data_IF_574652663810
#
_entry.id   IF_574652663810
#
_cell.length_a   1.000
_cell.length_b   1.000
_cell.length_c   1.000
_cell.angle_alpha   90.00
_cell.angle_beta   90.00
_cell.angle_gamma   90.00
#
_symmetry.space_group_name_H-M   'P 1'
#
loop_
_entity.id
_entity.type
_entity.pdbx_description
1 polymer ?
#
# COMPACT_ATOMS: atom_id res chain seq x y z
N UNK A 1 -3.29 10.75 31.94
CA UNK A 1 -3.37 10.86 30.17
C UNK A 1 -5.00 11.56 30.36
N UNK A 2 -5.53 12.48 29.86
CA UNK A 2 -6.76 13.09 29.33
C UNK A 2 -7.03 12.47 28.31
N UNK A 3 -8.32 11.66 28.02
CA UNK A 3 -8.59 11.53 27.01
C UNK A 3 -9.01 12.61 25.58
N UNK A 4 -8.02 12.18 24.24
CA UNK A 4 -8.26 13.13 23.49
C UNK A 4 -9.91 13.21 22.76
N UNK A 5 -10.47 14.29 22.78
CA UNK A 5 -11.67 14.17 22.13
C UNK A 5 -11.62 13.99 20.48
N UNK A 6 -12.65 12.59 20.14
CA UNK A 6 -13.04 12.20 18.92
C UNK A 6 -13.21 13.63 18.20
N UNK A 7 -12.73 14.04 17.15
CA UNK A 7 -13.17 14.95 15.98
C UNK A 7 -13.72 14.25 14.98
N UNK A 8 -14.93 14.72 15.28
CA UNK A 8 -15.79 14.31 13.98
C UNK A 8 -15.43 14.84 12.38
N UNK A 9 -15.29 14.61 11.52
CA UNK A 9 -14.83 15.23 10.18
C UNK A 9 -15.69 16.00 9.78
N UNK A 10 -15.42 16.99 9.01
CA UNK A 10 -15.62 18.21 8.49
C UNK A 10 -17.12 18.12 7.43
N UNK A 11 -18.03 18.21 7.88
CA UNK A 11 -19.72 17.47 7.22
C UNK A 11 -19.24 17.55 5.50
N UNK A 12 -18.32 18.05 4.65
CA UNK A 12 -18.48 18.59 3.45
C UNK A 12 -18.14 17.01 2.79
N UNK A 13 -17.48 16.16 3.44
CA UNK A 13 -16.89 14.72 2.75
C UNK A 13 -18.12 13.94 3.17
N UNK A 14 -19.16 14.56 3.42
CA UNK A 14 -20.13 12.83 3.87
C UNK A 14 -20.62 12.48 1.82
N UNK A 15 -21.00 13.77 1.91
CA UNK A 15 -21.40 13.82 0.21
C UNK A 15 -20.87 12.96 -0.60
N UNK A 16 -19.63 12.90 -1.13
CA UNK A 16 -18.73 12.08 -1.82
C UNK A 16 -18.62 11.01 -1.65
N UNK A 17 -18.13 10.55 -0.44
CA UNK A 17 -18.11 9.07 -0.29
C UNK A 17 -19.50 8.24 -0.05
N UNK A 18 -20.73 8.97 0.29
CA UNK A 18 -21.71 8.34 -0.06
C UNK A 18 -22.00 8.56 -1.43
N UNK A 19 -21.34 9.21 -2.52
CA UNK A 19 -21.83 8.73 -4.11
C UNK A 19 -21.05 7.65 -4.77
N UNK A 20 -19.74 7.48 -3.89
CA UNK A 20 -18.76 6.31 -4.10
C UNK A 20 -19.72 4.95 -3.34
N UNK A 21 -20.74 5.26 -2.82
CA UNK A 21 -21.24 3.96 -1.95
C UNK A 21 -22.56 3.50 -2.42
N UNK A 22 -23.28 4.34 -3.40
CA UNK A 22 -24.61 4.32 -3.58
C UNK A 22 -24.47 3.74 -4.95
N UNK A 23 -23.80 3.24 -6.09
CA UNK A 23 -23.78 3.28 -7.38
C UNK A 23 -23.06 1.94 -7.82
N UNK A 24 -22.47 1.19 -6.84
CA UNK A 24 -21.64 0.05 -6.92
C UNK A 24 -22.67 -1.36 -5.92
N UNK A 25 -23.64 -1.48 -6.93
CA UNK A 25 -24.17 -2.71 -6.36
C UNK A 25 -25.12 -3.44 -7.97
N UNK A 26 -24.47 -4.33 -8.76
CA UNK A 26 -25.36 -5.30 -9.07
C UNK A 26 -25.75 -6.68 -8.40
N UNK A 27 -26.69 -7.24 -8.49
CA UNK A 27 -26.47 -8.31 -7.50
C UNK A 27 -25.65 -9.35 -7.19
N UNK A 28 -25.78 -10.26 -6.85
CA UNK A 28 -25.32 -11.47 -6.70
C UNK A 28 -26.06 -12.86 -7.61
N UNK A 29 -25.52 -13.64 -8.55
CA UNK A 29 -26.44 -15.02 -8.56
C UNK A 29 -24.83 -15.98 -8.48
N UNK A 30 -25.19 -17.17 -8.74
CA UNK A 30 -23.28 -18.04 -8.60
C UNK A 30 -23.15 -18.81 -9.68
N UNK A 31 -21.98 -19.55 -9.89
CA UNK A 31 -21.57 -20.45 -10.97
C UNK A 31 -20.89 -20.41 -11.83
N UNK A 32 -19.95 -20.83 -12.61
CA UNK A 32 -19.25 -22.12 -12.49
C UNK A 32 -17.99 -21.87 -13.31
N UNK A 33 -16.88 -22.80 -12.47
CA UNK A 33 -15.75 -22.81 -12.89
C UNK A 33 -15.18 -23.04 -14.18
N UNK A 34 -14.31 -22.38 -14.91
CA UNK A 34 -12.68 -22.64 -15.14
C UNK A 34 -11.61 -22.18 -15.73
N UNK A 35 -10.29 -22.47 -15.95
CA UNK A 35 -9.13 -21.76 -16.60
C UNK A 35 -8.33 -20.92 -16.28
N UNK A 36 -7.71 -20.90 -14.63
CA UNK A 36 -6.42 -20.55 -14.62
C UNK A 36 -5.64 -20.55 -16.11
N UNK A 37 -4.52 -19.72 -16.79
CA UNK A 37 -3.57 -19.84 -17.42
C UNK A 37 -3.13 -18.60 -17.39
N UNK A 38 -1.77 -18.27 -16.99
CA UNK A 38 -1.52 -16.78 -16.57
C UNK A 38 -1.06 -15.94 -17.85
N UNK A 39 -0.92 -14.86 -17.31
CA UNK A 39 -0.10 -13.63 -18.14
C UNK A 39 0.05 -12.62 -16.86
N UNK A 40 0.82 -12.54 -15.98
CA UNK A 40 1.85 -12.07 -14.97
C UNK A 40 2.92 -11.28 -15.54
N UNK A 41 2.94 -10.03 -16.20
CA UNK A 41 4.03 -9.58 -16.78
C UNK A 41 3.70 -8.69 -18.06
N UNK A 42 3.08 -7.36 -17.99
CA UNK A 42 2.95 -6.72 -19.00
C UNK A 42 2.62 -5.00 -18.64
N UNK A 43 2.64 -4.38 -17.27
CA UNK A 43 2.11 -3.03 -16.67
C UNK A 43 3.28 -2.15 -16.54
N UNK A 44 4.44 -2.73 -16.73
CA UNK A 44 5.89 -1.94 -15.99
C UNK A 44 6.40 -1.57 -17.17
N UNK A 45 5.80 -0.60 -17.63
CA UNK A 45 6.90 0.65 -18.85
C UNK A 45 5.93 1.33 -19.47
N UNK A 46 6.07 2.96 -19.04
CA UNK A 46 5.69 3.54 -19.46
C UNK A 46 5.96 4.69 -20.65
N UNK A 47 6.72 3.73 -21.10
CA UNK A 47 7.34 4.02 -22.61
C UNK A 47 7.69 3.44 -23.80
N UNK A 48 6.07 2.41 -23.80
CA UNK A 48 5.93 1.11 -25.07
C UNK A 48 4.56 1.46 -25.58
N UNK A 49 4.14 3.21 -25.79
CA UNK A 49 3.26 2.68 -27.06
C UNK A 49 3.77 2.73 -27.88
N UNK A 50 4.17 1.49 -28.57
CA UNK A 50 4.94 1.36 -30.02
C UNK A 50 3.84 1.07 -31.33
N UNK A 51 4.04 2.46 -31.88
CA UNK A 51 3.40 2.95 -32.86
C UNK A 51 3.37 1.91 -34.17
N UNK A 52 2.84 0.90 -33.89
CA UNK A 52 2.57 0.16 -35.61
C UNK A 52 1.61 1.07 -35.83
N UNK A 53 1.98 1.48 -37.22
CA UNK A 53 1.05 2.45 -38.04
C UNK A 53 0.70 1.20 -39.29
N UNK A 54 -0.32 0.58 -38.97
CA UNK A 54 -0.94 -0.37 -40.01
C UNK A 54 -1.40 1.04 -41.01
N UNK A 55 -1.61 0.22 -42.51
CA UNK A 55 -1.99 1.47 -43.43
C UNK A 55 -3.84 1.89 -43.18
N UNK A 56 -4.01 2.38 -43.36
CA UNK A 56 -5.73 3.23 -43.11
C UNK A 56 -5.53 4.32 -41.84
N UNK A 57 -4.99 5.30 -42.10
CA UNK A 57 -5.03 6.48 -40.50
C UNK A 57 -6.05 7.07 -40.46
N UNK A 58 -7.04 6.29 -39.92
CA UNK A 58 -8.18 6.93 -38.88
C UNK A 58 -7.29 8.62 -38.01
N UNK A 59 -8.22 9.54 -38.51
CA UNK A 59 -7.66 10.59 -37.47
C UNK A 59 -7.91 10.26 -35.82
N UNK A 60 -6.89 10.74 -35.48
CA UNK A 60 -7.38 10.31 -33.85
C UNK A 60 -7.55 11.54 -33.29
N UNK A 61 -8.26 11.18 -32.31
CA UNK A 61 -9.03 12.51 -31.16
C UNK A 61 -7.85 13.03 -30.38
N UNK A 62 -7.22 13.70 -30.24
CA UNK A 62 -6.47 14.46 -28.89
C UNK A 62 -7.17 14.76 -27.84
N UNK A 63 -6.71 14.26 -26.92
CA UNK A 63 -7.08 14.33 -25.56
C UNK A 63 -6.24 14.52 -24.48
N UNK A 64 -5.25 15.89 -24.58
CA UNK A 64 -4.40 16.12 -23.82
C UNK A 64 -4.54 16.43 -22.47
N UNK A 65 -5.84 16.69 -22.20
CA UNK A 65 -6.06 17.10 -20.63
C UNK A 65 -6.12 16.01 -20.25
N UNK A 66 -7.35 14.91 -20.66
CA UNK A 66 -7.54 13.70 -20.12
C UNK A 66 -6.34 12.85 -19.78
N UNK A 67 -5.34 13.01 -20.70
CA UNK A 67 -3.72 11.96 -20.70
C UNK A 67 -3.06 12.94 -19.16
N UNK A 68 -3.16 14.11 -19.13
CA UNK A 68 -2.44 15.05 -18.09
C UNK A 68 -3.08 14.09 -16.58
N UNK A 69 -4.96 14.55 -16.44
CA UNK A 69 -5.13 13.55 -15.56
C UNK A 69 -5.43 12.40 -15.09
N UNK A 70 -5.05 11.41 -16.09
CA UNK A 70 -5.10 9.92 -16.49
C UNK A 70 -3.39 9.73 -15.61
N UNK A 71 -2.13 10.38 -16.16
CA UNK A 71 -1.14 10.45 -15.70
C UNK A 71 -0.59 10.61 -13.84
N UNK A 72 -1.64 11.75 -13.73
CA UNK A 72 -1.58 11.87 -12.29
C UNK A 72 -2.31 10.76 -11.29
N UNK A 73 -3.54 10.33 -12.14
CA UNK A 73 -4.15 9.29 -11.15
C UNK A 73 -3.35 8.07 -11.42
N UNK A 74 -3.01 7.59 -11.93
CA UNK A 74 -1.69 6.52 -12.21
C UNK A 74 -0.88 6.37 -11.15
N UNK A 75 0.09 7.87 -10.99
CA UNK A 75 0.77 7.91 -10.51
C UNK A 75 0.52 7.76 -8.70
N UNK A 76 -0.86 8.04 -8.56
CA UNK A 76 -1.65 8.19 -7.33
C UNK A 76 -1.29 6.64 -6.93
N UNK A 77 -2.35 5.86 -8.01
CA UNK A 77 -2.77 5.09 -7.69
C UNK A 77 -1.03 3.56 -7.56
N UNK A 78 -0.41 3.91 -8.15
CA UNK A 78 1.28 3.43 -8.03
C UNK A 78 1.46 3.32 -6.67
N UNK A 79 1.56 4.53 -6.43
CA UNK A 79 1.87 4.76 -4.95
C UNK A 79 1.20 4.60 -3.95
N UNK A 80 -0.18 4.30 -4.28
CA UNK A 80 -1.15 3.70 -2.90
C UNK A 80 -1.00 2.26 -2.85
N UNK A 81 -1.13 1.57 -4.19
CA UNK A 81 -0.61 0.44 -3.56
C UNK A 81 0.59 -0.01 -3.06
N UNK A 82 1.98 0.35 -4.00
CA UNK A 82 2.97 0.15 -3.26
C UNK A 82 2.76 0.52 -1.22
N UNK A 83 2.32 1.88 -0.92
CA UNK A 83 2.37 1.87 0.58
C UNK A 83 1.13 0.69 1.54
N UNK A 84 0.31 0.43 0.47
CA UNK A 84 -0.50 -0.68 1.37
C UNK A 84 0.39 -1.95 1.34
N UNK A 85 1.22 -2.08 0.13
CA UNK A 85 2.23 -3.31 0.35
C UNK A 85 3.47 -3.25 1.53
N UNK A 86 3.38 -2.31 1.62
CA UNK A 86 4.87 -1.64 2.23
C UNK A 86 3.91 -1.97 4.09
N UNK A 87 2.99 -0.85 4.08
CA UNK A 87 2.26 -0.68 4.96
C UNK A 87 1.89 -2.27 6.11
N UNK A 88 1.57 -3.16 5.10
CA UNK A 88 1.11 -4.89 5.32
C UNK A 88 2.54 -5.68 5.72
N UNK A 89 3.69 -5.20 4.67
CA UNK A 89 4.76 -5.82 5.15
C UNK A 89 5.81 -5.49 6.60
N UNK A 90 5.47 -4.13 6.83
CA UNK A 90 6.01 -3.79 8.25
C UNK A 90 5.17 -4.55 9.32
N UNK A 91 3.88 -4.36 9.70
CA UNK A 91 3.51 -5.37 10.44
C UNK A 91 3.90 -6.85 10.51
N UNK A 92 3.80 -7.44 9.67
CA UNK A 92 4.48 -8.78 9.23
C UNK A 92 5.88 -9.16 9.82
N UNK A 93 6.64 -7.58 9.29
CA UNK A 93 8.04 -7.51 9.96
C UNK A 93 7.85 -7.26 11.77
N UNK A 94 7.10 -6.86 12.38
CA UNK A 94 7.04 -6.31 13.70
C UNK A 94 6.77 -7.86 14.41
N UNK A 95 6.12 -8.11 13.69
CA UNK A 95 5.60 -9.76 14.67
C UNK A 95 6.71 -11.12 14.18
N UNK A 96 7.60 -10.88 12.83
CA UNK A 96 8.74 -11.69 12.84
C UNK A 96 9.77 -10.91 13.97
N UNK A 97 10.04 -9.97 13.88
CA UNK A 97 10.81 -9.65 15.02
C UNK A 97 10.80 -10.16 16.42
N UNK A 98 9.56 -10.17 17.00
CA UNK A 98 9.15 -10.24 18.41
C UNK A 98 8.92 -11.83 18.25
N UNK A 99 8.43 -12.47 17.47
CA UNK A 99 8.65 -13.83 17.48
C UNK A 99 10.00 -14.61 17.34
N UNK A 100 11.25 -13.53 16.53
CA UNK A 100 12.38 -14.25 16.92
C UNK A 100 13.23 -13.44 18.11
N UNK A 101 12.53 -12.61 18.54
CA UNK A 101 12.98 -11.78 19.98
C UNK A 101 12.59 -13.26 20.91
N UNK A 102 11.50 -13.79 21.13
CA UNK A 102 11.22 -14.72 22.22
C UNK A 102 11.84 -16.17 21.95
N UNK A 103 12.19 -16.51 20.55
CA UNK A 103 13.31 -18.00 20.81
C UNK A 103 14.50 -17.45 20.99
N UNK A 104 14.89 -15.96 21.11
CA UNK A 104 16.42 -16.12 21.39
C UNK A 104 16.18 -15.80 23.16
N UNK A 105 15.31 -15.30 23.54
CA UNK A 105 14.98 -15.42 25.15
C UNK A 105 14.82 -16.69 25.62
N UNK A 106 14.34 -17.66 24.72
CA UNK A 106 14.09 -19.09 25.50
C UNK A 106 15.10 -19.84 25.28
N UNK A 107 15.95 -19.38 24.71
CA UNK A 107 17.62 -20.36 23.98
C UNK A 107 18.09 -20.14 25.15
N UNK A 108 18.35 -18.39 25.32
CA UNK A 108 19.16 -17.68 26.51
C UNK A 108 18.73 -18.93 27.76
N UNK A 109 17.49 -18.86 28.28
CA UNK A 109 16.90 -18.96 29.55
C UNK A 109 17.53 -20.28 29.87
N UNK A 110 16.90 -21.40 28.75
CA UNK A 110 17.42 -22.67 28.38
C UNK A 110 18.83 -23.18 28.62
N UNK A 111 19.65 -22.48 27.84
CA UNK A 111 20.87 -22.83 28.12
C UNK A 111 21.50 -22.16 29.22
N UNK A 112 21.35 -21.14 29.58
CA UNK A 112 21.89 -21.05 31.43
C UNK A 112 21.01 -21.79 32.56
N UNK A 113 19.94 -22.28 32.05
CA UNK A 113 19.57 -22.41 33.05
C UNK A 113 19.75 -21.94 34.87
N UNK A 114 20.27 -23.37 35.34
CA UNK A 114 20.18 -23.05 37.10
C UNK A 114 21.69 -21.90 37.26
N UNK A 115 22.48 -22.05 36.34
CA UNK A 115 23.44 -21.06 36.36
C UNK A 115 23.16 -19.73 35.97
N UNK A 116 22.23 -19.39 35.25
CA UNK A 116 21.60 -17.91 34.97
C UNK A 116 20.94 -17.65 35.88
N UNK A 117 20.18 -18.35 36.88
CA UNK A 117 19.96 -17.96 38.45
C UNK A 117 20.70 -16.98 39.35
N UNK A 118 21.99 -17.04 38.94
CA UNK A 118 22.98 -16.24 39.77
C UNK A 118 22.77 -15.08 40.08
N UNK A 119 22.67 -14.64 38.74
CA UNK A 119 22.10 -12.99 38.22
C UNK A 119 20.72 -12.67 37.44
N UNK A 120 20.47 -13.56 37.81
CA UNK A 120 18.65 -13.04 37.28
C UNK A 120 18.56 -12.45 35.63
N UNK A 121 19.37 -11.81 34.98
CA UNK A 121 19.42 -11.18 33.60
C UNK A 121 18.85 -12.19 32.67
N UNK A 122 18.83 -13.33 32.83
CA UNK A 122 18.41 -14.35 31.50
C UNK A 122 17.00 -14.30 31.92
N UNK A 123 16.30 -14.60 32.80
CA UNK A 123 15.27 -14.82 33.57
C UNK A 123 14.22 -13.29 33.36
N UNK A 124 14.99 -12.38 33.61
CA UNK A 124 14.36 -11.17 33.65
C UNK A 124 14.59 -10.49 32.00
N UNK A 125 14.85 -10.73 31.10
CA UNK A 125 15.56 -10.94 29.53
C UNK A 125 14.30 -11.18 28.94
N UNK A 126 13.57 -12.62 29.28
CA UNK A 126 12.76 -13.45 28.91
C UNK A 126 11.16 -12.74 29.48
N UNK A 127 11.20 -12.36 30.84
CA UNK A 127 9.95 -11.84 30.96
C UNK A 127 9.83 -10.47 30.26
N UNK A 128 10.61 -9.79 30.45
CA UNK A 128 11.24 -8.73 29.08
C UNK A 128 10.39 -8.76 27.73
N UNK A 129 10.74 -9.54 27.04
CA UNK A 129 10.34 -10.24 26.28
C UNK A 129 8.98 -10.56 25.98
N UNK A 130 8.57 -11.65 26.71
CA UNK A 130 7.09 -12.01 26.99
C UNK A 130 6.44 -11.13 27.29
N UNK A 131 6.95 -9.71 27.92
CA UNK A 131 5.61 -8.95 28.05
C UNK A 131 5.76 -7.73 26.81
N UNK A 132 6.69 -8.07 25.96
CA UNK A 132 6.75 -7.26 25.40
C UNK A 132 5.67 -7.79 23.69
N UNK A 133 5.99 -9.17 23.78
CA UNK A 133 4.80 -9.86 22.63
C UNK A 133 3.48 -9.71 23.22
N UNK A 134 3.44 -10.19 24.61
CA UNK A 134 2.09 -10.30 24.97
C UNK A 134 1.20 -9.18 25.07
N UNK A 135 1.56 -8.13 25.54
CA UNK A 135 0.72 -6.88 26.06
C UNK A 135 0.80 -5.82 24.73
N UNK A 136 2.36 -5.73 24.16
CA UNK A 136 2.46 -4.31 22.99
C UNK A 136 2.03 -5.16 21.97
N UNK A 137 2.64 -5.61 21.56
CA UNK A 137 2.58 -6.48 20.17
C UNK A 137 0.70 -6.45 19.90
N UNK A 138 0.23 -7.92 20.46
CA UNK A 138 -0.69 -8.00 20.20
C UNK A 138 -2.23 -7.27 20.74
N UNK A 139 -1.68 -6.31 21.48
CA UNK A 139 -2.67 -4.66 21.51
C UNK A 139 -2.57 -3.59 20.53
N UNK A 140 -1.33 -3.67 20.16
CA UNK A 140 -1.19 -3.05 19.11
C UNK A 140 -1.64 -3.54 17.30
N UNK A 141 -1.83 -4.52 16.87
CA UNK A 141 -2.04 -5.27 16.23
C UNK A 141 -3.28 -5.03 15.45
N UNK A 142 -4.40 -4.74 16.41
CA UNK A 142 -6.07 -4.18 16.18
C UNK A 142 -5.84 -3.41 15.89
N UNK A 143 -5.36 -2.18 16.47
CA UNK A 143 -5.29 -0.66 15.74
C UNK A 143 -4.58 -0.49 15.00
N UNK A 144 -3.54 -1.23 14.35
CA UNK A 144 -2.94 -0.73 13.36
C UNK A 144 -3.61 -1.26 12.12
N UNK A 145 -4.18 -2.69 12.03
CA UNK A 145 -5.06 -2.89 10.79
C UNK A 145 -6.00 -2.48 11.09
N UNK A 146 -6.68 -1.61 11.46
CA UNK A 146 -8.07 -0.70 11.63
C UNK A 146 -7.49 0.53 11.36
N UNK A 147 -6.63 1.09 11.82
CA UNK A 147 -6.66 2.72 11.34
C UNK A 147 -5.51 2.46 10.27
N UNK A 148 -4.64 2.03 10.15
CA UNK A 148 -3.69 1.92 9.00
C UNK A 148 -3.94 0.78 7.55
N UNK A 149 -4.06 -0.37 7.66
CA UNK A 149 -4.29 -1.01 6.83
C UNK A 149 -5.73 -0.97 6.27
N UNK A 150 -6.80 -1.54 6.99
CA UNK A 150 -7.49 -1.29 6.56
C UNK A 150 -8.33 -0.15 5.80
N UNK A 151 -8.45 1.35 5.96
CA UNK A 151 -8.12 2.41 5.25
C UNK A 151 -7.51 2.21 3.84
N UNK A 152 -6.39 2.29 3.71
CA UNK A 152 -4.87 2.45 2.80
C UNK A 152 -6.17 0.99 1.73
N UNK A 153 -6.09 -0.20 2.57
CA UNK A 153 -6.64 -1.17 1.57
C UNK A 153 -8.34 -1.03 0.25
N UNK A 154 -8.99 0.08 1.65
CA UNK A 154 -10.18 0.25 1.25
C UNK A 154 -9.74 1.29 0.43
N UNK A 155 -9.04 2.53 -0.02
CA UNK A 155 -8.53 3.26 -0.91
C UNK A 155 -8.04 2.65 -1.84
N UNK A 156 -7.53 1.34 -2.06
CA UNK A 156 -6.99 1.02 -2.65
C UNK A 156 -7.88 0.02 -3.76
N UNK A 157 -8.97 -0.08 -3.23
CA UNK A 157 -9.96 -1.25 -3.85
C UNK A 157 -10.84 -0.07 -4.87
N UNK A 158 -10.65 0.67 -4.83
CA UNK A 158 -11.80 1.61 -5.71
C UNK A 158 -10.64 1.40 -7.16
N UNK A 159 -9.86 2.04 -7.27
CA UNK A 159 -8.67 1.67 -8.12
C UNK A 159 -9.36 0.42 -9.48
N UNK A 160 -9.77 -0.76 -9.21
CA UNK A 160 -9.99 -1.71 -10.66
C UNK A 160 -11.43 -1.14 -11.13
N UNK A 161 -12.13 -0.64 -10.34
CA UNK A 161 -13.50 -0.30 -11.19
C UNK A 161 -13.30 1.07 -11.89
N UNK A 162 -12.44 2.12 -11.44
CA UNK A 162 -12.25 3.22 -11.75
C UNK A 162 -11.16 2.94 -13.07
N UNK A 163 -10.02 2.00 -13.31
CA UNK A 163 -9.22 1.72 -14.31
C UNK A 163 -10.34 1.62 -15.56
N UNK A 164 -11.37 0.08 -15.16
CA UNK A 164 -12.12 -0.40 -15.85
C UNK A 164 -13.44 0.80 -16.82
N UNK A 165 -13.82 2.21 -16.23
CA UNK A 165 -14.38 3.41 -16.38
C UNK A 165 -13.09 3.73 -17.54
N UNK A 166 -11.61 3.92 -17.24
CA UNK A 166 -10.71 4.47 -18.22
C UNK A 166 -10.77 3.36 -19.62
N UNK A 167 -10.55 2.04 -19.21
CA UNK A 167 -10.37 1.80 -20.29
C UNK A 167 -11.66 1.42 -20.98
N UNK A 168 -13.33 1.92 -20.48
CA UNK A 168 -14.50 1.49 -21.48
C UNK A 168 -14.19 3.07 -22.20
N UNK A 169 -14.00 3.97 -21.49
CA UNK A 169 -14.17 5.37 -22.50
C UNK A 169 -12.66 5.39 -23.81
N UNK A 170 -11.92 4.43 -23.60
CA UNK A 170 -10.88 4.32 -24.34
C UNK A 170 -11.64 3.62 -25.57
N UNK A 171 -12.40 2.60 -25.58
CA UNK A 171 -13.03 1.89 -26.25
C UNK A 171 -13.99 2.34 -27.14
N UNK A 172 -14.63 3.30 -26.19
CA UNK A 172 -15.89 4.47 -27.12
C UNK A 172 -14.96 5.56 -27.83
N UNK A 173 -13.84 5.72 -27.50
CA UNK A 173 -13.44 7.08 -28.28
C UNK A 173 -12.61 6.48 -29.62
N UNK A 174 -12.08 5.05 -29.75
CA UNK A 174 -11.90 4.11 -30.86
C UNK A 174 -12.77 3.81 -31.56
N UNK A 175 -14.12 3.32 -30.85
CA UNK A 175 -15.16 3.43 -31.76
C UNK A 175 -16.04 4.52 -32.44
N UNK A 176 -15.82 5.69 -31.71
CA UNK A 176 -16.32 7.09 -32.34
C UNK A 176 -15.25 7.61 -33.44
N UNK A 177 -13.50 7.36 -33.37
CA UNK A 177 -12.92 7.62 -34.09
C UNK A 177 -13.40 7.28 -36.15
N UNK A 178 -13.35 5.83 -35.18
CA UNK A 178 -13.67 4.75 -36.42
C UNK A 178 -14.89 5.27 -36.97
N UNK A 179 -15.78 5.50 -36.64
CA UNK A 179 -17.09 5.49 -37.44
C UNK A 179 -17.13 7.61 -37.76
N UNK A 180 -16.13 8.03 -37.20
CA UNK A 180 -16.06 9.69 -37.60
C UNK A 180 -15.26 9.41 -38.99
N UNK A 181 -14.51 8.65 -39.51
CA UNK A 181 -13.51 7.71 -40.29
C UNK A 181 -14.29 7.49 -41.64
N UNK A 182 -15.47 6.53 -41.15
CA UNK A 182 -16.72 5.71 -41.72
C UNK A 182 -17.22 6.94 -42.43
N UNK A 183 -17.56 8.25 -41.95
CA UNK A 183 -18.87 9.18 -41.92
C UNK A 183 -17.63 10.03 -43.52
N UNK A 184 -16.51 10.31 -42.72
CA UNK A 184 -15.45 11.21 -43.84
C UNK A 184 -15.35 10.37 -45.22
N UNK A 185 -14.92 9.44 -45.40
CA UNK A 185 -14.84 8.53 -46.20
C UNK A 185 -16.31 8.55 -47.45
N UNK A 186 -17.16 8.46 -46.96
CA UNK A 186 -19.33 8.55 -47.31
C UNK A 186 -19.00 9.76 -47.75
N UNK A 187 -18.79 10.60 -46.80
CA UNK A 187 -18.69 11.93 -47.38
C UNK A 187 -18.13 12.60 -48.70
N UNK A 188 -16.81 12.07 -48.71
CA UNK A 188 -15.62 12.19 -49.55
C UNK A 188 -15.73 11.67 -51.21
N UNK A 189 -16.63 10.49 -51.06
CA UNK A 189 -16.95 9.38 -51.72
C UNK A 189 -18.17 8.78 -51.61
N UNK A 190 -19.17 9.31 -51.88
CA UNK A 190 -20.95 9.46 -51.95
C UNK A 190 -21.06 8.14 -52.51
N UNK A 191 -21.72 6.64 -51.90
CA UNK A 191 -22.24 5.70 -52.26
C UNK A 191 -23.43 6.10 -52.87
N UNK A 192 -23.93 4.87 -53.69
CA UNK A 192 -24.94 4.95 -54.98
C UNK A 192 -26.32 5.08 -53.56
N UNK A 193 -26.10 3.98 -52.39
CA UNK A 193 -27.21 4.07 -51.25
C UNK A 193 -27.40 5.28 -50.57
N UNK A 194 -28.08 6.37 -51.27
CA UNK A 194 -28.31 7.82 -50.45
C UNK A 194 -28.97 7.36 -49.05
N UNK A 195 -28.75 6.46 -48.12
CA UNK A 195 -29.55 5.85 -46.62
C UNK A 195 -28.21 5.76 -46.27
N UNK A 196 -26.94 5.62 -46.63
CA UNK A 196 -25.86 4.78 -45.63
C UNK A 196 -25.25 6.16 -45.08
N UNK A 197 -25.10 7.38 -46.02
CA UNK A 197 -24.23 8.55 -45.29
C UNK A 197 -24.97 8.88 -44.02
N UNK A 198 -26.39 9.53 -44.00
CA UNK A 198 -27.44 9.42 -42.98
C UNK A 198 -27.58 8.91 -42.09
N UNK A 199 -26.91 7.19 -42.02
CA UNK A 199 -27.18 6.14 -40.95
C UNK A 199 -25.89 6.25 -40.24
N UNK A 200 -24.65 6.68 -40.78
CA UNK A 200 -23.22 6.52 -40.29
C UNK A 200 -23.37 7.53 -39.72
N UNK A 201 -23.83 9.16 -39.66
CA UNK A 201 -23.43 9.70 -39.17
C UNK A 201 -24.40 9.79 -37.74
N UNK A 202 -25.47 8.87 -37.99
CA UNK A 202 -26.18 9.11 -37.12
C UNK A 202 -25.45 8.03 -35.84
N UNK A 203 -25.12 7.09 -36.47
CA UNK A 203 -24.00 6.11 -35.58
C UNK A 203 -22.64 6.54 -34.78
N UNK A 204 -22.71 7.80 -36.09
CA UNK A 204 -21.61 8.13 -35.25
C UNK A 204 -21.37 9.39 -34.11
N UNK A 205 -22.81 10.24 -34.03
CA UNK A 205 -22.98 11.11 -33.26
C UNK A 205 -23.88 10.01 -32.02
N UNK A 206 -23.73 9.08 -32.04
CA UNK A 206 -24.09 7.99 -30.84
C UNK A 206 -22.90 8.07 -30.18
N UNK A 207 -21.80 7.41 -30.76
CA UNK A 207 -20.75 7.10 -30.10
C UNK A 207 -20.53 8.26 -29.85
N UNK A 208 -20.29 9.64 -30.64
CA UNK A 208 -19.68 10.79 -29.54
C UNK A 208 -20.01 10.78 -28.73
N UNK A 209 -21.73 10.81 -28.24
CA UNK A 209 -22.41 11.38 -27.20
C UNK A 209 -21.61 10.68 -25.94
N UNK A 210 -22.09 8.68 -26.24
CA UNK A 210 -21.23 7.73 -25.27
C UNK A 210 -20.09 7.89 -24.89
N UNK A 211 -19.13 8.53 -25.93
CA UNK A 211 -17.43 8.61 -25.67
C UNK A 211 -17.71 10.39 -24.56
N UNK A 212 -18.44 11.10 -24.97
CA UNK A 212 -18.24 12.40 -24.13
C UNK A 212 -18.65 12.23 -22.77
N UNK A 213 -19.62 11.96 -23.12
CA UNK A 213 -20.62 11.52 -21.61
C UNK A 213 -18.96 10.74 -20.78
N UNK A 214 -18.37 9.80 -20.88
CA UNK A 214 -17.44 9.03 -19.70
C UNK A 214 -16.15 10.09 -19.58
N UNK A 215 -15.66 10.87 -20.92
CA UNK A 215 -14.79 11.18 -20.99
C UNK A 215 -14.76 13.11 -19.87
N UNK A 216 -16.05 13.31 -20.19
CA UNK A 216 -16.14 14.81 -19.17
C UNK A 216 -16.56 14.03 -17.61
N UNK A 217 -16.96 12.63 -17.36
CA UNK A 217 -16.96 12.21 -15.99
C UNK A 217 -15.90 12.04 -15.62
N UNK A 218 -15.00 11.74 -16.23
CA UNK A 218 -13.38 10.81 -15.90
C UNK A 218 -12.65 12.25 -15.59
N UNK A 219 -12.91 13.32 -16.50
CA UNK A 219 -12.31 14.88 -16.29
C UNK A 219 -12.78 15.56 -15.50
N UNK A 220 -13.99 15.10 -14.43
CA UNK A 220 -14.20 16.16 -13.46
C UNK A 220 -13.97 15.05 -12.36
N UNK A 221 -14.18 13.63 -12.22
CA UNK A 221 -13.60 12.59 -11.12
C UNK A 221 -12.14 12.76 -10.95
N UNK A 222 -11.43 12.15 -11.78
CA UNK A 222 -10.23 11.92 -11.14
C UNK A 222 -9.34 13.08 -10.62
N UNK A 223 -9.44 14.37 -10.81
CA UNK A 223 -8.88 15.29 -9.91
C UNK A 223 -9.41 15.27 -8.36
N UNK A 224 -10.61 15.19 -8.59
CA UNK A 224 -11.41 15.08 -7.19
C UNK A 224 -10.76 13.91 -6.03
N UNK A 225 -11.00 12.63 -6.64
CA UNK A 225 -10.15 11.78 -6.33
C UNK A 225 -8.41 12.07 -5.58
N UNK A 226 -7.79 12.30 -6.96
CA UNK A 226 -6.44 12.93 -6.28
C UNK A 226 -6.62 13.56 -5.29
N UNK A 227 -7.38 14.72 -4.93
CA UNK A 227 -7.43 15.66 -3.94
C UNK A 227 -7.55 15.19 -2.43
N UNK A 228 -8.59 13.92 -2.87
CA UNK A 228 -9.25 13.47 -1.48
C UNK A 228 -8.33 12.46 -0.79
N UNK A 229 -6.77 12.16 -1.61
CA UNK A 229 -6.48 10.97 -1.11
C UNK A 229 -5.56 11.76 0.54
N UNK A 230 -5.21 12.80 0.63
CA UNK A 230 -4.70 13.92 1.77
C UNK A 230 -5.60 13.65 3.12
N UNK A 231 -6.63 14.46 2.86
CA UNK A 231 -8.03 14.06 3.71
C UNK A 231 -8.27 12.87 4.56
N UNK A 232 -7.99 11.87 2.91
CA UNK A 232 -8.47 10.29 3.60
C UNK A 232 -7.25 9.60 4.19
N UNK A 233 -6.21 9.84 3.61
CA UNK A 233 -4.80 8.92 4.48
C UNK A 233 -4.29 10.10 5.52
N UNK A 234 -4.63 10.99 5.80
CA UNK A 234 -4.13 11.94 6.49
C UNK A 234 -4.19 11.24 8.11
N UNK A 235 -5.43 10.24 8.46
CA UNK A 235 -5.79 10.16 9.83
C UNK A 235 -4.84 8.64 9.65
N UNK A 236 -4.60 7.94 9.03
CA UNK A 236 -3.79 6.63 8.60
C UNK A 236 -2.71 7.08 9.20
N UNK A 237 -1.72 8.08 8.39
CA UNK A 237 -0.37 8.06 8.55
C UNK A 237 -0.33 8.64 9.79
N UNK A 238 -1.41 9.47 10.36
CA UNK A 238 -0.90 10.13 12.02
C UNK A 238 -1.14 8.79 13.21
N UNK A 239 -1.87 7.77 12.83
CA UNK A 239 -2.39 6.63 13.66
C UNK A 239 -1.11 5.21 13.90
N UNK A 240 -0.21 5.42 12.15
CA UNK A 240 1.11 5.20 11.85
C UNK A 240 1.73 5.27 13.13
N UNK A 241 2.20 6.94 13.04
CA UNK A 241 3.45 7.37 13.86
C UNK A 241 3.36 7.14 15.20
N UNK A 242 1.75 7.48 15.51
CA UNK A 242 1.83 6.92 17.20
C UNK A 242 1.50 5.70 17.36
N UNK A 243 1.10 4.95 16.75
CA UNK A 243 1.38 3.35 16.76
C UNK A 243 2.87 2.95 16.92
N UNK A 244 3.76 3.38 15.49
CA UNK A 244 5.03 3.45 16.04
C UNK A 244 5.91 3.87 17.24
N UNK A 245 5.52 5.44 17.76
CA UNK A 245 5.71 6.15 18.91
C UNK A 245 5.74 5.18 19.97
N UNK A 246 4.33 4.56 20.29
CA UNK A 246 4.04 3.82 21.20
C UNK A 246 4.49 2.18 21.11
N UNK A 247 4.68 1.45 20.20
CA UNK A 247 5.62 0.40 20.27
C UNK A 247 7.34 0.44 20.58
N UNK A 248 8.17 1.60 19.82
CA UNK A 248 9.34 1.57 20.43
C UNK A 248 9.54 2.91 21.84
N UNK A 249 8.20 3.42 22.72
CA UNK A 249 8.60 3.35 23.65
C UNK A 249 8.16 2.67 24.88
N UNK A 250 7.35 1.26 24.23
CA UNK A 250 7.06 -0.01 25.60
C UNK A 250 8.09 -0.47 25.48
N UNK A 251 8.81 -0.76 23.75
CA UNK A 251 10.25 -1.68 24.04
C UNK A 251 11.38 -0.94 24.47
N UNK A 252 11.40 0.07 24.50
CA UNK A 252 12.21 0.79 25.22
C UNK A 252 12.02 0.19 26.95
N UNK A 253 11.58 0.87 27.26
CA UNK A 253 10.99 0.95 28.73
C UNK A 253 10.96 -0.33 29.36
N UNK A 254 10.70 -1.93 28.56
CA UNK A 254 10.33 -3.21 28.79
C UNK A 254 12.20 -3.70 29.04
N UNK A 255 13.06 -3.10 27.79
CA UNK A 255 14.04 -3.37 28.12
C UNK A 255 15.21 -2.86 29.12
N UNK A 256 14.81 -1.34 29.30
CA UNK A 256 15.34 -1.02 29.87
C UNK A 256 15.50 -1.34 31.49
N UNK A 257 14.63 -1.94 31.67
CA UNK A 257 14.29 -3.45 33.30
C UNK A 257 15.13 -4.38 33.55
N UNK A 258 15.59 -4.82 31.88
CA UNK A 258 16.68 -5.66 32.10
C UNK A 258 17.97 -5.45 32.78
N UNK A 259 18.13 -3.64 32.57
CA UNK A 259 19.91 -3.54 32.45
C UNK A 259 19.96 -3.68 34.30
N UNK A 260 18.71 -3.48 34.89
CA UNK A 260 18.72 -2.94 36.54
C UNK A 260 19.50 -4.55 37.32
N UNK A 261 19.11 -5.95 36.11
CA UNK A 261 19.59 -7.25 36.53
C UNK A 261 21.16 -7.12 36.23
N UNK A 262 22.04 -6.66 35.42
CA UNK A 262 23.18 -6.27 35.06
C UNK A 262 24.25 -6.10 36.79
N UNK A 263 25.51 -6.49 36.21
CA UNK A 263 26.31 -6.06 37.69
C UNK A 263 26.42 -4.79 37.52
N UNK A 264 26.78 -4.71 38.83
CA UNK A 264 27.13 -2.84 39.27
C UNK A 264 28.27 -2.32 38.71
N UNK A 265 29.16 -3.20 38.54
CA UNK A 265 30.48 -2.53 37.39
C UNK A 265 30.03 -2.12 36.02
N UNK A 266 29.21 -3.35 35.10
CA UNK A 266 28.76 -3.08 34.14
C UNK A 266 27.82 -2.02 33.90
N UNK A 267 27.00 -1.79 34.96
CA UNK A 267 25.97 -0.05 34.45
C UNK A 267 27.04 1.08 35.13
N UNK A 268 28.13 0.69 35.77
CA UNK A 268 28.67 2.01 36.20
C UNK A 268 29.67 2.45 34.59
N UNK A 269 29.85 1.21 33.83
CA UNK A 269 30.76 1.22 32.88
C UNK A 269 29.96 2.06 32.01
N UNK A 270 28.87 1.40 32.13
CA UNK A 270 28.02 2.25 30.99
C UNK A 270 27.30 3.82 30.74
N UNK A 271 27.27 3.99 32.12
CA UNK A 271 27.26 5.27 32.48
C UNK A 271 27.96 6.12 32.24
N UNK A 272 29.28 5.99 32.53
CA UNK A 272 30.97 6.91 32.11
C UNK A 272 31.23 6.75 30.94
N UNK A 273 30.42 5.81 29.92
CA UNK A 273 30.40 6.02 28.41
C UNK A 273 32.01 4.48 28.22
N UNK A 274 32.21 4.03 29.18
CA UNK A 274 33.78 3.08 28.92
C UNK A 274 33.18 1.35 28.53
N UNK A 275 31.96 1.46 28.28
CA UNK A 275 31.14 0.23 27.57
C UNK A 275 32.23 -0.72 26.49
N UNK A 276 32.31 0.16 25.54
CA UNK A 276 32.90 -0.06 24.58
C UNK A 276 34.30 -0.60 24.43
N UNK A 277 34.92 0.35 25.17
CA UNK A 277 36.36 -0.23 25.62
C UNK A 277 36.48 -1.66 26.19
N UNK A 278 35.63 -1.74 27.27
CA UNK A 278 35.51 -3.10 27.86
C UNK A 278 35.11 -4.39 27.10
N UNK A 279 33.99 -3.83 26.16
CA UNK A 279 33.94 -5.04 25.16
C UNK A 279 35.11 -5.66 24.22
N UNK A 280 36.02 -4.24 23.97
CA UNK A 280 36.44 -4.44 22.71
C UNK A 280 37.93 -5.74 23.53
N UNK A 281 38.20 -4.74 24.95
CA UNK A 281 38.88 -5.89 25.84
C UNK A 281 38.47 -7.34 26.18
N UNK A 282 37.46 -7.80 26.63
CA UNK A 282 36.77 -9.07 26.03
C UNK A 282 36.84 -9.85 25.12
N UNK A 283 36.33 -9.06 23.84
CA UNK A 283 36.52 -9.65 22.55
C UNK A 283 38.32 -9.96 22.32
N UNK A 284 39.23 -9.10 22.86
CA UNK A 284 40.56 -9.69 22.83
C UNK A 284 40.99 -10.75 23.17
N UNK A 285 40.71 -10.75 24.77
CA UNK A 285 40.47 -11.84 25.76
C UNK A 285 39.78 -13.69 24.86
N UNK A 286 38.63 -13.43 24.31
CA UNK A 286 38.28 -13.95 23.67
C UNK A 286 38.62 -14.66 22.75
N UNK A 287 39.75 -13.89 21.82
CA UNK A 287 40.16 -14.15 20.75
C UNK A 287 41.77 -14.77 21.09
N UNK A 288 42.00 -14.58 22.55
CA UNK A 288 43.11 -15.34 22.93
C UNK A 288 42.65 -16.43 23.62
N UNK A 289 41.44 -16.72 23.87
CA UNK A 289 41.23 -18.17 24.15
C UNK A 289 41.44 -19.29 22.53
N UNK A 290 42.51 -19.83 22.73
CA UNK A 290 42.34 -20.64 21.42
C UNK A 290 42.08 -21.67 22.24
N UNK A 291 41.35 -22.57 22.01
CA UNK A 291 40.89 -23.53 22.08
C UNK A 291 42.23 -24.25 21.12
N UNK A 292 42.39 -25.26 22.17
CA UNK A 292 44.34 -25.62 21.42
C UNK A 292 43.22 -27.06 21.20
N UNK A 293 44.19 -27.69 20.00
CA UNK A 293 44.51 -27.66 18.83
C UNK A 293 44.84 -27.90 17.49
N UNK A 294 45.49 -27.84 16.98
CA UNK A 294 46.03 -28.62 15.59
C UNK A 294 46.80 -30.11 16.41
N UNK A 295 46.06 -31.28 16.13
CA UNK A 295 46.94 -32.46 15.81
C UNK A 295 45.74 -33.23 14.60
#
# INVERSE_FOLDING_TARGET
>A
MTPVPYLEPPSTSKHVVVRLQKEGRPGRHPSHDEDRYGLQSALTDPSSYKQTRTVGQVEKTNDRDFETELRRYKTMETAANKLQKEAKGYLDSLRAMTASQMRIAETIDAFYGDAGTRDGVSRSYKSAVEDLDAETIKALDGPYRKCVLEPISRFCAYFPDINECVKKRQNKLTDYDGLRAKVKKLTEKPDKDVQKLPLAEREAEAARSAYEGLNTQLLDELPQLIDLRVPYLDPSFEALVKIQLRFCAEAYSRMAQVQQFLDKDTREQYAEGHLDARVEEVLQEIRGLSISGTV
#
